data_IF_009371451656
#
_entry.id   IF_009371451656
#
_cell.length_a   1.000
_cell.length_b   1.000
_cell.length_c   1.000
_cell.angle_alpha   90.00
_cell.angle_beta   90.00
_cell.angle_gamma   90.00
#
_symmetry.space_group_name_H-M   'P 1'
#
loop_
_entity.id
_entity.type
_entity.pdbx_description
1 polymer ?
#
# COMPACT_ATOMS: atom_id res chain seq x y z
N UNK A 1 -4.60 -4.47 -0.85
CA UNK A 1 -4.75 -5.17 -2.35
C UNK A 1 -4.97 -6.32 -1.97
N UNK A 2 -5.45 -6.90 -3.17
CA UNK A 2 -6.37 -8.26 -3.81
C UNK A 2 -7.17 -8.87 -2.68
N UNK A 3 -7.08 -9.21 -1.05
CA UNK A 3 -8.16 -9.66 -0.34
C UNK A 3 -8.16 -8.50 0.55
N UNK A 4 -8.20 -7.47 0.18
CA UNK A 4 -9.00 -5.81 0.94
C UNK A 4 -8.58 -6.05 2.09
N UNK A 5 -7.26 -5.97 2.52
CA UNK A 5 -6.73 -6.54 3.87
C UNK A 5 -5.63 -4.55 3.77
N UNK A 6 -5.68 -4.44 4.44
CA UNK A 6 -4.34 -2.67 4.47
C UNK A 6 -2.86 -3.30 4.53
N UNK A 7 -2.03 -2.87 4.33
CA UNK A 7 -0.35 -2.47 4.25
C UNK A 7 -0.18 -1.94 5.04
N UNK A 8 1.03 -2.48 5.76
CA UNK A 8 2.14 -2.19 6.27
C UNK A 8 3.28 -2.69 5.51
N UNK A 9 4.32 -1.39 4.90
CA UNK A 9 5.49 -1.87 4.04
C UNK A 9 6.78 -1.31 4.87
N UNK A 10 7.37 -1.75 5.54
CA UNK A 10 9.22 -1.64 5.91
C UNK A 10 9.76 -1.82 4.70
N UNK A 11 10.28 -1.33 4.34
CA UNK A 11 11.47 -0.74 2.91
C UNK A 11 12.02 0.28 3.19
N UNK A 12 13.23 0.52 2.23
CA UNK A 12 14.04 1.84 2.10
C UNK A 12 13.45 2.48 1.23
N UNK A 13 14.35 4.13 1.44
CA UNK A 13 13.36 4.97 0.49
C UNK A 13 13.62 5.26 -1.20
N UNK A 14 14.28 4.32 -1.64
CA UNK A 14 14.32 4.69 -3.06
C UNK A 14 13.04 3.74 -3.68
N UNK A 15 12.33 3.52 -2.93
CA UNK A 15 10.72 3.10 -3.74
C UNK A 15 9.80 3.55 -3.82
N UNK A 16 8.70 3.61 -4.56
CA UNK A 16 7.53 4.85 -4.09
C UNK A 16 6.85 3.88 -3.53
N UNK A 17 7.07 3.06 -3.24
CA UNK A 17 5.96 2.00 -2.56
C UNK A 17 5.40 3.04 -1.56
N UNK A 18 6.74 4.04 -0.47
CA UNK A 18 5.88 4.26 0.70
C UNK A 18 5.37 5.53 0.63
N UNK A 19 5.04 6.32 -0.79
CA UNK A 19 4.46 7.10 -1.30
C UNK A 19 3.21 7.11 -1.64
N UNK A 20 3.21 5.98 -2.62
CA UNK A 20 1.85 5.10 -3.18
C UNK A 20 1.06 4.40 -1.66
N UNK A 21 1.44 4.15 -0.86
CA UNK A 21 0.54 3.44 0.20
C UNK A 21 -0.19 4.59 0.74
N UNK A 22 0.75 5.88 1.40
CA UNK A 22 0.65 6.91 2.50
C UNK A 22 -0.59 7.80 1.33
N UNK A 23 0.10 8.23 0.64
CA UNK A 23 -0.77 8.75 -0.52
C UNK A 23 -2.22 7.95 -0.80
N UNK A 24 -2.30 6.95 -1.21
CA UNK A 24 -3.49 6.14 -1.36
C UNK A 24 -4.15 5.96 -0.26
N UNK A 25 -4.22 6.15 1.11
CA UNK A 25 -4.93 5.75 2.10
C UNK A 25 -4.97 4.53 2.27
N UNK A 26 -4.02 3.60 1.95
CA UNK A 26 -4.43 2.46 2.17
C UNK A 26 -3.74 1.50 3.25
N UNK A 27 -2.94 2.19 3.54
CA UNK A 27 -1.31 1.11 4.91
C UNK A 27 -0.85 2.45 5.58
N UNK A 28 0.91 1.69 5.77
CA UNK A 28 1.43 2.54 6.17
C UNK A 28 2.67 2.22 5.95
N UNK A 29 3.76 3.18 6.04
CA UNK A 29 4.99 2.81 5.65
C UNK A 29 5.71 3.20 6.87
N UNK A 30 6.81 2.00 7.07
CA UNK A 30 8.29 2.61 7.78
C UNK A 30 9.39 2.32 6.90
N UNK A 31 10.41 3.67 7.06
CA UNK A 31 11.92 3.41 6.80
C UNK A 31 12.75 2.10 7.35
N UNK A 32 12.82 1.52 6.28
CA UNK A 32 13.59 0.22 6.95
C UNK A 32 15.26 -0.10 7.58
N UNK A 33 15.28 1.27 8.31
CA UNK A 33 16.63 1.73 9.44
C UNK A 33 16.35 1.34 10.63
N UNK A 34 15.22 1.49 11.43
CA UNK A 34 14.94 1.29 12.70
C UNK A 34 13.84 0.55 12.96
N UNK A 35 14.43 -0.92 14.20
CA UNK A 35 13.31 -1.21 14.82
C UNK A 35 12.59 -0.94 15.64
N UNK A 36 12.84 0.01 16.47
CA UNK A 36 11.86 1.02 16.71
C UNK A 36 10.61 1.69 16.50
N UNK A 37 10.86 1.59 15.22
CA UNK A 37 10.04 2.75 14.66
C UNK A 37 8.64 1.95 13.70
N UNK A 38 9.67 0.73 13.78
CA UNK A 38 8.58 -0.64 13.34
C UNK A 38 7.83 -1.17 13.88
N UNK A 39 8.32 -1.07 15.28
CA UNK A 39 7.54 -1.88 16.05
C UNK A 39 6.59 -1.38 17.11
N UNK A 40 6.48 0.00 17.21
CA UNK A 40 5.72 1.35 17.31
C UNK A 40 4.45 1.51 16.14
N UNK A 41 4.49 1.30 15.15
CA UNK A 41 4.19 1.70 13.98
C UNK A 41 3.13 0.30 13.91
N UNK A 42 3.45 -0.84 14.11
CA UNK A 42 3.04 -2.17 14.53
C UNK A 42 2.01 -2.30 15.71
N UNK A 43 2.31 -1.92 16.79
CA UNK A 43 1.17 -1.11 18.24
C UNK A 43 -0.11 -0.39 17.57
N UNK A 44 0.45 0.95 17.38
CA UNK A 44 -0.42 1.72 16.58
C UNK A 44 -1.83 1.07 15.73
N UNK A 45 -1.39 0.37 14.45
CA UNK A 45 -1.70 -0.23 13.74
C UNK A 45 -2.99 -1.34 14.59
N UNK A 46 -2.39 -2.22 15.71
CA UNK A 46 -3.17 -2.86 16.79
C UNK A 46 -4.25 -2.46 17.48
N UNK A 47 -3.70 -0.87 18.02
CA UNK A 47 -4.93 -0.28 18.50
C UNK A 47 -5.83 0.03 18.06
N UNK A 48 -5.69 0.17 16.20
CA UNK A 48 -7.24 0.56 15.75
C UNK A 48 -8.55 -0.17 15.59
N UNK A 49 -9.51 0.36 15.42
CA UNK A 49 -11.02 -0.22 15.39
C UNK A 49 -10.91 -0.70 13.90
N UNK A 50 -11.93 -2.10 14.18
CA UNK A 50 -12.32 -2.87 12.89
C UNK A 50 -12.53 -1.84 11.61
N UNK A 51 -13.37 -0.87 11.87
CA UNK A 51 -13.74 0.00 10.50
C UNK A 51 -12.52 0.77 10.34
N UNK A 52 -11.89 1.61 10.88
CA UNK A 52 -10.47 2.07 10.44
C UNK A 52 -9.39 0.85 9.69
N UNK A 53 -9.67 -0.17 9.84
CA UNK A 53 -8.84 -1.22 9.46
C UNK A 53 -9.44 -1.77 7.67
N UNK A 54 -10.87 -1.73 7.92
CA UNK A 54 -11.83 -2.02 6.81
C UNK A 54 -11.34 -0.84 5.87
N UNK A 55 -11.76 0.04 6.24
CA UNK A 55 -11.25 1.49 5.29
C UNK A 55 -10.34 1.68 4.32
N UNK A 56 -8.71 1.18 4.92
CA UNK A 56 -7.67 0.96 4.30
C UNK A 56 -7.47 0.02 3.51
N UNK A 57 -8.18 -1.25 4.10
CA UNK A 57 -8.43 -2.68 3.10
C UNK A 57 -9.24 -1.95 1.88
N UNK A 58 -10.04 -1.67 2.03
CA UNK A 58 -11.05 -1.19 0.85
C UNK A 58 -10.37 -0.24 -0.40
N UNK A 59 -9.79 0.77 0.41
CA UNK A 59 -8.80 1.62 -0.80
C UNK A 59 -7.70 0.79 -0.90
N UNK A 60 -7.18 -0.33 -0.65
CA UNK A 60 -6.18 -0.75 -0.67
C UNK A 60 -6.50 -1.81 -1.99
N UNK A 61 -7.76 -2.03 -2.02
CA UNK A 61 -8.52 -3.11 -3.15
C UNK A 61 -9.15 -2.13 -4.61
N UNK A 62 -9.33 -1.03 -4.20
CA UNK A 62 -9.49 -0.03 -5.07
C UNK A 62 -8.31 0.52 -5.96
N UNK A 63 -7.28 0.76 -5.08
CA UNK A 63 -6.10 1.33 -5.79
C UNK A 63 -5.65 0.12 -6.31
N UNK A 64 -5.66 -1.17 -6.25
CA UNK A 64 -4.92 -2.05 -7.13
C UNK A 64 -6.26 -1.96 -8.40
N UNK A 65 -7.10 -2.82 -8.35
CA UNK A 65 -8.47 -2.36 -9.49
C UNK A 65 -8.06 -1.31 -10.54
N UNK A 66 -7.63 0.07 -10.08
CA UNK A 66 -7.63 1.03 -11.13
C UNK A 66 -6.22 1.42 -11.49
N UNK A 67 -5.10 0.96 -11.18
CA UNK A 67 -3.36 0.60 -11.47
C UNK A 67 -3.31 -0.10 -11.99
N UNK A 68 -3.04 -1.18 -11.48
CA UNK A 68 -2.53 -2.96 -11.44
C UNK A 68 -3.24 -3.98 -11.91
N UNK A 69 -4.06 -3.67 -12.53
CA UNK A 69 -4.67 -4.80 -13.25
C UNK A 69 -3.77 -5.32 -14.65
N UNK A 70 -3.95 -6.59 -14.95
CA UNK A 70 -3.28 -6.73 -16.57
C UNK A 70 -3.79 -6.27 -17.32
N UNK A 71 -5.07 -5.44 -17.53
CA UNK A 71 -5.22 -5.17 -18.44
C UNK A 71 -4.61 -3.34 -18.44
N UNK A 72 -4.44 -3.18 -17.51
CA UNK A 72 -3.45 -1.58 -17.38
C UNK A 72 -1.92 -2.03 -18.03
N UNK A 73 -1.05 -2.85 -17.17
CA UNK A 73 -0.39 -3.84 -17.82
C UNK A 73 0.26 -3.72 -19.49
N UNK A 74 -0.87 -4.16 -19.27
CA UNK A 74 -1.03 -4.82 -21.31
C UNK A 74 -0.79 -3.35 -22.16
N UNK A 75 -2.09 -2.24 -21.64
CA UNK A 75 -1.87 -1.19 -22.10
C UNK A 75 -0.87 -0.41 -22.36
N UNK A 76 -0.27 -0.55 -20.96
CA UNK A 76 0.98 0.39 -20.85
C UNK A 76 2.40 -0.20 -22.03
N UNK A 77 2.81 -1.17 -22.01
CA UNK A 77 3.31 -2.06 -22.90
C UNK A 77 3.26 -1.41 -24.15
N UNK A 78 1.82 -1.77 -24.65
CA UNK A 78 1.85 -1.79 -26.16
C UNK A 78 1.45 -0.79 -26.82
N UNK A 79 1.40 0.64 -25.86
CA UNK A 79 2.19 1.95 -26.04
C UNK A 79 3.43 2.25 -26.82
N UNK A 80 4.30 1.00 -26.32
CA UNK A 80 5.41 1.41 -27.18
C UNK A 80 6.23 0.93 -28.63
N UNK A 81 4.83 -0.06 -28.73
CA UNK A 81 4.99 -0.41 -30.06
C UNK A 81 4.11 -0.44 -31.31
N UNK A 82 2.93 0.82 -30.88
CA UNK A 82 1.45 1.17 -31.84
C UNK A 82 1.98 2.83 -31.91
#
# INVERSE_FOLDING_TARGET
MEKSIPILACTDGSTDMGEIITQGNFGWWCESKNVHDFTTLVDTICSLDSESLALKGNNARTFLENNYTVGHTYKTIMKHFA
#
